data_IF_144587112622
#
_entry.id   IF_144587112622
#
_cell.length_a   1.000
_cell.length_b   1.000
_cell.length_c   1.000
_cell.angle_alpha   90.00
_cell.angle_beta   90.00
_cell.angle_gamma   90.00
#
_symmetry.space_group_name_H-M   'P 1'
#
loop_
_entity.id
_entity.type
_entity.pdbx_description
1 polymer ?
#
# COMPACT_ATOMS: atom_id res chain seq x y z
N UNK A 1 -13.75 -25.08 -0.52
CA UNK A 1 -13.11 -24.55 -0.63
C UNK A 1 -11.99 -25.11 -1.43
N UNK A 2 -11.16 -24.98 -2.00
CA UNK A 2 -10.50 -25.87 -2.57
C UNK A 2 -8.91 -24.87 -2.44
N UNK A 3 -7.85 -25.02 -1.77
CA UNK A 3 -6.70 -24.19 -1.72
C UNK A 3 -6.01 -24.29 -2.61
N UNK A 4 -5.49 -23.13 -4.22
CA UNK A 4 -4.72 -23.50 -4.64
C UNK A 4 -3.50 -23.17 -4.19
N UNK A 5 -2.78 -23.41 -4.33
CA UNK A 5 -1.05 -23.19 -3.38
C UNK A 5 -0.08 -22.55 -4.87
N UNK A 6 0.62 -21.39 -4.56
CA UNK A 6 0.93 -20.33 -5.61
C UNK A 6 2.50 -19.90 -4.57
N UNK A 7 3.71 -19.78 -5.12
CA UNK A 7 4.65 -19.27 -4.84
C UNK A 7 4.52 -17.86 -5.37
N UNK A 8 4.64 -16.79 -4.04
CA UNK A 8 4.36 -15.58 -4.36
C UNK A 8 5.29 -14.86 -3.20
N UNK A 9 5.99 -13.96 -3.87
CA UNK A 9 6.44 -12.79 -2.98
C UNK A 9 5.49 -11.89 -2.28
N UNK A 10 5.33 -11.38 -1.29
CA UNK A 10 4.48 -10.63 -0.72
C UNK A 10 5.38 -8.98 -0.13
N UNK A 11 4.25 -8.29 -0.47
CA UNK A 11 5.09 -6.93 0.13
C UNK A 11 3.82 -6.51 1.17
N UNK A 12 4.20 -5.98 2.36
CA UNK A 12 3.47 -4.98 2.87
C UNK A 12 4.14 -3.65 3.20
N UNK A 13 3.65 -2.76 3.04
CA UNK A 13 4.35 -1.39 3.62
C UNK A 13 3.45 -0.35 4.12
N UNK A 14 3.95 0.46 4.86
CA UNK A 14 2.81 1.18 6.25
C UNK A 14 4.23 3.21 6.46
N UNK A 15 2.86 3.87 6.40
CA UNK A 15 3.08 4.75 7.45
C UNK A 15 4.14 5.61 8.55
N UNK A 16 5.11 5.21 8.72
CA UNK A 16 5.80 5.71 9.82
C UNK A 16 5.69 6.82 10.74
N UNK A 17 4.34 6.60 11.77
CA UNK A 17 4.03 7.93 12.22
C UNK A 17 2.97 8.39 12.08
N UNK A 18 2.13 8.14 10.80
CA UNK A 18 0.67 8.89 10.44
C UNK A 18 0.20 9.53 11.21
N UNK A 19 -0.27 8.53 12.52
CA UNK A 19 -1.37 8.73 13.50
C UNK A 19 -0.69 10.69 13.98
N UNK A 20 0.59 11.02 14.10
CA UNK A 20 0.95 11.48 14.50
C UNK A 20 0.76 12.77 13.43
N UNK A 21 1.22 12.96 12.52
CA UNK A 21 0.79 13.43 11.20
C UNK A 21 -0.41 13.84 10.19
N UNK A 22 -1.46 13.03 11.04
CA UNK A 22 -2.57 12.93 10.87
C UNK A 22 -3.20 14.05 12.08
N UNK A 23 -2.83 13.71 13.10
CA UNK A 23 -3.01 14.52 14.16
C UNK A 23 -2.78 16.05 14.33
N UNK A 24 -1.42 16.25 13.64
CA UNK A 24 -1.66 17.31 13.07
C UNK A 24 -1.67 18.74 11.77
N UNK A 25 -2.14 17.48 11.26
CA UNK A 25 -2.69 18.26 9.82
C UNK A 25 -3.51 17.18 9.41
N UNK A 26 -4.79 16.79 9.54
CA UNK A 26 -5.25 15.70 8.91
C UNK A 26 -5.64 15.71 7.25
N UNK A 27 -5.82 16.55 6.79
CA UNK A 27 -6.31 16.94 5.49
C UNK A 27 -4.94 17.32 4.29
N UNK A 28 -4.02 17.75 4.65
CA UNK A 28 -2.53 17.96 4.13
C UNK A 28 -2.27 16.15 4.70
N UNK A 29 -1.91 15.67 5.66
CA UNK A 29 -1.42 14.31 5.53
C UNK A 29 -1.83 13.32 4.63
N UNK A 30 -3.80 13.39 4.63
CA UNK A 30 -4.74 12.65 3.41
C UNK A 30 -4.08 12.98 1.84
N UNK A 31 -4.20 14.28 1.89
CA UNK A 31 -3.86 14.69 0.57
C UNK A 31 -2.45 13.62 0.13
N UNK A 32 -1.37 13.81 0.83
CA UNK A 32 -0.01 13.98 0.42
C UNK A 32 -0.05 12.07 1.35
N UNK A 33 -0.54 11.42 1.37
CA UNK A 33 -0.62 10.06 0.96
C UNK A 33 -1.73 9.36 0.19
N UNK A 34 -2.42 10.06 -0.14
CA UNK A 34 -2.80 9.91 -1.74
C UNK A 34 -2.14 9.66 -2.77
N UNK A 35 -1.68 10.83 -3.02
CA UNK A 35 -0.14 11.33 -4.51
C UNK A 35 0.66 9.93 -3.98
N UNK A 36 1.49 9.74 -2.70
CA UNK A 36 2.35 8.02 -2.15
C UNK A 36 1.83 7.34 -2.83
N UNK A 37 0.83 6.25 -1.98
CA UNK A 37 -0.17 5.55 -2.54
C UNK A 37 -0.68 5.51 -3.74
N UNK A 38 -0.82 6.25 -5.00
CA UNK A 38 -0.76 6.10 -6.36
C UNK A 38 0.68 6.24 -6.76
N UNK A 39 1.72 6.87 -6.67
CA UNK A 39 3.15 6.61 -7.01
C UNK A 39 3.70 5.27 -6.82
N UNK A 40 3.28 4.17 -5.10
CA UNK A 40 3.99 3.29 -5.00
C UNK A 40 2.81 1.96 -5.82
N UNK A 41 1.84 2.40 -6.18
CA UNK A 41 0.78 1.44 -7.21
C UNK A 41 1.09 1.45 -7.90
N UNK A 42 1.17 2.76 -8.73
CA UNK A 42 2.13 2.28 -9.99
C UNK A 42 3.56 2.14 -10.33
N UNK A 43 4.55 1.99 -9.32
CA UNK A 43 5.55 1.06 -9.51
C UNK A 43 5.47 0.04 -8.89
N UNK A 44 4.43 -0.59 -8.51
CA UNK A 44 4.25 -1.74 -7.92
C UNK A 44 3.56 -2.50 -9.71
N UNK A 45 2.72 -2.29 -9.94
CA UNK A 45 2.16 -2.50 -11.41
C UNK A 45 3.42 -2.33 -12.17
N UNK A 46 4.22 -1.39 -12.48
CA UNK A 46 5.25 -1.19 -13.38
C UNK A 46 6.23 -2.65 -13.09
N UNK A 47 6.30 -3.14 -11.84
CA UNK A 47 7.59 -4.05 -11.73
C UNK A 47 6.41 -5.57 -11.93
N UNK A 48 5.34 -5.78 -12.64
CA UNK A 48 4.70 -6.96 -12.65
C UNK A 48 4.46 -7.68 -11.16
N UNK A 49 3.78 -6.55 -10.16
CA UNK A 49 3.25 -7.21 -8.98
C UNK A 49 1.54 -6.36 -9.22
N UNK A 50 1.23 -6.94 -8.01
CA UNK A 50 -0.46 -6.22 -8.02
C UNK A 50 -1.03 -6.12 -6.57
N UNK A 51 -1.79 -4.61 -6.27
CA UNK A 51 -2.61 -4.29 -4.84
C UNK A 51 -3.06 -5.03 -5.26
N UNK A 52 -3.48 -6.23 -3.72
CA UNK A 52 -4.26 -6.66 -3.30
C UNK A 52 -5.41 -5.84 -2.41
N UNK A 53 -5.01 -5.03 -1.25
CA UNK A 53 -5.48 -4.20 -0.40
C UNK A 53 -4.51 -3.05 -0.08
N UNK A 54 -5.38 -1.88 0.19
CA UNK A 54 -5.52 -0.86 0.99
C UNK A 54 -5.91 -0.96 2.47
N UNK A 55 -4.93 -1.04 3.75
CA UNK A 55 -5.51 -0.83 5.14
C UNK A 55 -5.23 0.63 5.29
N UNK A 56 -5.81 1.81 5.54
CA UNK A 56 -5.30 2.68 5.97
C UNK A 56 -4.20 3.53 5.14
N UNK A 57 -3.53 3.85 6.16
CA UNK A 57 -1.92 4.58 5.51
C UNK A 57 -0.98 3.13 4.86
N UNK A 58 -1.63 1.90 5.10
CA UNK A 58 -0.93 0.25 4.54
C UNK A 58 -1.05 0.47 3.15
N UNK A 59 -0.52 -0.49 2.68
CA UNK A 59 -0.84 -1.05 1.11
C UNK A 59 -0.32 -2.52 1.02
N UNK A 60 -0.68 -3.44 0.77
CA UNK A 60 -0.61 -4.88 0.81
C UNK A 60 -0.75 -5.30 -0.93
N UNK A 61 0.29 -5.69 -1.25
CA UNK A 61 0.45 -6.13 -3.08
C UNK A 61 1.68 -7.78 -2.98
N UNK A 62 1.37 -8.25 -3.84
CA UNK A 62 1.97 -9.73 -4.55
C UNK A 62 2.66 -9.20 -5.63
N UNK A 63 3.57 -10.38 -5.66
CA UNK A 63 4.34 -10.44 -6.77
C UNK A 63 4.47 -11.68 -7.32
N UNK A 64 4.08 -12.45 -8.25
CA UNK A 64 3.90 -14.03 -8.58
C UNK A 64 3.76 -14.63 -9.79
#
# INVERSE_FOLDING_TARGET
>A
MNVTRKLAAIVYADVAGHSRLTGADEEGTHKTLSVYLDAITARIENHGGQVLHYAGDAILAEFA
#
